data_IF_455756953874
#
_entry.id   IF_455756953874
#
_cell.length_a   1.000
_cell.length_b   1.000
_cell.length_c   1.000
_cell.angle_alpha   90.00
_cell.angle_beta   90.00
_cell.angle_gamma   90.00
#
_symmetry.space_group_name_H-M   'P 1'
#
loop_
_entity.id
_entity.type
_entity.pdbx_description
1 polymer ?
#
# COMPACT_ATOMS: atom_id res chain seq x y z
N UNK A 1 8.70 10.77 -6.96
CA UNK A 1 9.40 12.11 -7.65
C UNK A 1 9.19 13.16 -7.01
N UNK A 2 10.09 13.50 -6.25
CA UNK A 2 9.89 14.91 -4.97
C UNK A 2 10.32 15.85 -6.49
N UNK A 3 10.61 15.84 -7.44
CA UNK A 3 10.34 17.28 -7.91
C UNK A 3 9.40 16.95 -9.14
N UNK A 4 8.49 16.25 -9.20
CA UNK A 4 7.87 15.77 -10.32
C UNK A 4 8.87 15.03 -11.77
N UNK A 5 10.07 15.11 -11.68
CA UNK A 5 10.69 14.56 -12.66
C UNK A 5 11.80 13.49 -12.60
N UNK A 6 12.63 14.08 -11.42
CA UNK A 6 13.31 12.58 -11.34
C UNK A 6 13.24 11.83 -10.01
N UNK A 7 13.71 10.55 -10.64
CA UNK A 7 14.12 9.83 -9.10
C UNK A 7 14.51 10.10 -7.63
N UNK A 8 14.11 10.23 -7.01
CA UNK A 8 14.59 10.09 -5.50
C UNK A 8 14.66 8.80 -4.72
N UNK A 9 14.95 8.80 -3.48
CA UNK A 9 14.90 7.74 -2.69
C UNK A 9 14.68 8.76 -1.09
N UNK A 10 14.08 7.71 -0.63
CA UNK A 10 14.01 7.99 1.26
C UNK A 10 14.68 7.15 1.63
N UNK A 11 15.08 7.44 3.31
CA UNK A 11 15.64 6.42 3.96
C UNK A 11 14.81 6.86 5.28
N UNK A 12 14.07 5.99 6.20
CA UNK A 12 13.55 6.40 7.01
C UNK A 12 14.45 5.77 7.96
N UNK A 13 14.31 6.17 9.78
CA UNK A 13 14.76 5.72 10.73
C UNK A 13 14.00 6.05 12.14
N UNK A 14 13.63 4.98 12.70
CA UNK A 14 13.10 6.13 13.91
C UNK A 14 11.54 5.76 14.17
N UNK A 15 10.88 4.94 14.15
CA UNK A 15 9.04 5.38 14.44
C UNK A 15 8.84 4.57 15.54
N UNK A 16 9.47 4.06 16.07
CA UNK A 16 8.60 4.25 17.84
C UNK A 16 8.98 5.80 19.21
N UNK A 17 9.62 6.52 18.32
CA UNK A 17 9.97 7.91 18.92
C UNK A 17 10.81 8.99 17.98
N UNK A 18 12.40 9.11 17.74
CA UNK A 18 12.79 10.48 16.88
C UNK A 18 12.76 9.57 16.00
N UNK A 19 12.28 10.36 14.83
CA UNK A 19 11.70 9.72 13.52
C UNK A 19 13.06 10.85 12.38
N UNK A 20 13.40 10.49 11.98
CA UNK A 20 13.98 10.83 10.67
C UNK A 20 14.27 10.47 9.77
N UNK A 21 13.81 11.32 8.55
CA UNK A 21 13.98 10.49 7.11
C UNK A 21 14.55 11.69 6.43
N UNK A 22 15.36 11.19 5.38
CA UNK A 22 16.23 11.93 4.32
C UNK A 22 16.19 11.14 2.98
N UNK A 23 15.94 12.32 2.85
CA UNK A 23 16.05 12.29 0.67
C UNK A 23 17.20 12.48 0.12
N UNK A 24 16.98 11.88 -1.20
CA UNK A 24 18.52 11.74 -1.65
C UNK A 24 17.97 12.29 -3.30
N UNK A 25 18.52 12.75 -4.35
CA UNK A 25 18.44 12.85 -5.69
C UNK A 25 19.07 12.17 -6.07
N UNK A 26 19.04 11.23 -7.72
CA UNK A 26 20.27 10.66 -8.04
C UNK A 26 20.31 11.29 -9.21
N UNK A 27 20.93 11.99 -9.93
CA UNK A 27 21.16 12.97 -11.28
C UNK A 27 22.61 13.42 -11.49
N UNK A 28 22.58 13.12 -12.57
CA UNK A 28 24.00 13.05 -13.47
C UNK A 28 24.90 12.20 -12.97
N UNK A 29 24.38 10.74 -12.70
CA UNK A 29 25.11 10.10 -11.98
C UNK A 29 25.90 9.98 -10.87
N UNK A 30 25.19 10.78 -10.28
CA UNK A 30 25.88 11.46 -8.64
C UNK A 30 24.29 11.41 -7.68
N UNK A 31 24.91 11.12 -6.17
CA UNK A 31 23.47 11.10 -5.15
C UNK A 31 24.33 12.35 -4.55
N UNK A 32 22.96 13.11 -4.58
CA UNK A 32 23.19 14.38 -3.50
C UNK A 32 21.86 14.63 -2.81
N UNK A 33 22.31 14.63 -1.00
CA UNK A 33 21.24 15.13 -0.13
C UNK A 33 20.35 15.99 -0.64
N UNK A 34 18.71 15.59 -0.23
CA UNK A 34 18.00 17.08 -0.51
C UNK A 34 17.74 17.44 0.34
N UNK A 35 17.13 17.22 1.71
CA UNK A 35 16.50 17.35 2.45
C UNK A 35 16.59 16.79 3.39
N UNK A 36 16.99 16.42 4.95
CA UNK A 36 16.62 15.86 6.01
C UNK A 36 15.61 16.31 7.31
N UNK A 37 13.90 15.52 7.13
CA UNK A 37 13.74 15.74 8.08
C UNK A 37 14.11 15.06 9.27
N UNK A 38 13.77 15.84 10.71
CA UNK A 38 14.42 15.41 12.08
C UNK A 38 12.76 15.68 13.39
N UNK A 39 12.50 14.73 13.65
CA UNK A 39 11.89 15.47 14.64
C UNK A 39 12.52 15.53 16.33
N UNK A 40 13.42 15.15 15.84
CA UNK A 40 14.70 15.87 17.30
C UNK A 40 13.96 15.04 18.71
N UNK A 41 13.00 15.33 19.19
CA UNK A 41 12.48 14.92 19.97
C UNK A 41 11.74 14.21 20.42
N UNK A 42 10.82 13.53 21.23
CA UNK A 42 9.65 12.53 21.78
C UNK A 42 8.48 13.66 21.85
N UNK A 43 8.59 15.00 22.46
CA UNK A 43 7.66 15.92 22.48
C UNK A 43 7.54 16.77 20.97
N UNK A 44 7.93 16.50 19.87
CA UNK A 44 7.65 16.81 18.60
C UNK A 44 6.47 15.77 17.98
N UNK A 45 5.73 16.44 17.86
CA UNK A 45 4.21 15.85 17.25
C UNK A 45 4.56 14.66 15.89
N UNK A 46 5.37 14.70 15.12
CA UNK A 46 5.52 13.67 14.24
C UNK A 46 6.82 12.82 14.69
N UNK A 47 7.29 12.49 16.20
CA UNK A 47 7.72 11.33 16.84
C UNK A 47 6.84 10.28 17.12
N UNK A 48 7.18 9.37 16.91
CA UNK A 48 6.75 7.95 16.67
C UNK A 48 5.82 7.58 16.68
N UNK A 49 5.28 8.21 14.85
CA UNK A 49 4.49 8.29 13.66
C UNK A 49 4.22 7.19 12.85
N UNK A 50 5.95 6.86 12.96
CA UNK A 50 6.02 6.13 11.46
C UNK A 50 5.54 4.82 11.41
N UNK A 51 5.63 3.72 10.17
CA UNK A 51 4.95 2.76 9.95
C UNK A 51 6.44 2.00 10.09
N UNK A 52 6.72 0.57 9.50
CA UNK A 52 7.33 -1.00 9.45
C UNK A 52 7.59 -0.55 7.74
N UNK A 53 6.68 0.39 7.27
CA UNK A 53 6.91 0.37 5.34
C UNK A 53 6.45 2.22 5.37
N UNK A 54 6.68 2.61 3.71
CA UNK A 54 6.01 4.37 4.11
C UNK A 54 5.31 3.81 2.60
N UNK A 55 4.25 4.85 2.24
CA UNK A 55 3.60 5.21 0.79
C UNK A 55 4.62 6.38 0.29
N UNK A 56 4.66 6.91 -0.78
CA UNK A 56 4.66 7.71 -1.80
C UNK A 56 3.47 7.69 -2.52
N UNK A 57 3.10 9.51 -2.44
CA UNK A 57 1.92 9.77 -3.62
C UNK A 57 2.22 11.59 -3.39
N UNK A 58 1.35 11.56 -4.63
CA UNK A 58 1.29 13.36 -4.75
C UNK A 58 -0.25 13.21 -3.88
N UNK A 59 -0.10 13.91 -2.84
CA UNK A 59 -0.81 13.62 -1.75
C UNK A 59 -1.75 15.10 -1.93
N UNK A 60 -1.48 16.28 -2.28
CA UNK A 60 -1.98 17.74 -2.24
C UNK A 60 -2.12 17.90 -4.17
N UNK A 61 -1.65 17.32 -5.26
CA UNK A 61 -2.04 17.78 -6.41
C UNK A 61 -0.70 18.17 -6.80
N UNK A 62 0.10 18.51 -6.32
CA UNK A 62 1.00 19.66 -6.99
C UNK A 62 1.85 19.39 -8.26
N UNK A 63 1.87 17.59 -8.43
CA UNK A 63 2.65 16.92 -9.50
C UNK A 63 3.84 16.57 -8.84
N UNK A 64 4.33 16.69 -7.62
CA UNK A 64 5.52 15.94 -7.06
C UNK A 64 4.66 14.86 -5.90
N UNK A 65 5.50 14.11 -5.42
CA UNK A 65 5.11 13.10 -4.30
C UNK A 65 5.77 13.37 -2.70
N UNK A 66 4.88 13.36 -1.65
CA UNK A 66 4.82 13.67 -0.26
C UNK A 66 5.24 11.93 0.29
N UNK A 67 5.90 11.83 1.31
CA UNK A 67 5.94 10.40 2.07
C UNK A 67 4.77 10.43 3.04
N UNK A 68 4.39 9.23 3.28
CA UNK A 68 3.14 8.96 3.59
C UNK A 68 3.96 8.19 4.46
N UNK A 69 4.29 8.22 6.26
CA UNK A 69 4.87 7.53 7.00
C UNK A 69 4.26 7.11 8.22
N UNK A 70 2.96 6.32 8.16
CA UNK A 70 2.75 5.99 9.04
C UNK A 70 1.33 6.77 9.71
N UNK A 71 1.45 7.16 10.41
CA UNK A 71 0.29 8.27 10.98
C UNK A 71 0.46 10.06 10.68
N UNK A 72 1.35 10.04 9.89
CA UNK A 72 2.49 11.69 9.50
C UNK A 72 2.48 11.82 8.10
N UNK A 73 2.77 13.09 7.13
CA UNK A 73 2.90 13.16 5.82
C UNK A 73 4.36 13.82 6.37
N UNK A 74 4.98 13.98 5.07
CA UNK A 74 6.25 14.74 5.19
C UNK A 74 6.57 15.39 3.49
N UNK A 75 6.13 16.55 3.43
CA UNK A 75 6.25 17.49 1.88
C UNK A 75 7.53 17.11 1.04
N UNK A 76 7.31 17.41 -0.41
CA UNK A 76 8.03 16.87 -1.09
C UNK A 76 9.73 17.99 -0.83
N UNK A 77 9.26 19.23 -0.38
CA UNK A 77 10.51 19.45 0.37
C UNK A 77 10.95 19.20 1.77
N UNK A 78 10.74 18.45 2.53
CA UNK A 78 11.07 17.92 3.87
C UNK A 78 10.26 18.35 4.55
N UNK A 79 9.14 19.60 4.35
CA UNK A 79 8.78 19.76 5.65
C UNK A 79 7.31 19.05 5.99
N UNK A 80 6.84 19.20 7.32
CA UNK A 80 5.84 18.41 7.85
C UNK A 80 4.42 18.96 7.33
N UNK A 81 3.74 18.02 6.48
CA UNK A 81 2.47 18.04 6.53
C UNK A 81 1.28 18.09 7.69
N UNK A 82 0.98 17.01 7.84
CA UNK A 82 0.35 16.89 9.36
C UNK A 82 0.67 15.65 9.84
N UNK A 83 0.42 15.32 11.16
CA UNK A 83 0.88 14.45 11.93
C UNK A 83 -0.69 13.98 12.80
N UNK A 84 -1.26 13.13 12.96
CA UNK A 84 -2.45 12.45 13.41
C UNK A 84 -2.38 12.11 15.11
N UNK A 85 -1.29 11.90 15.33
CA UNK A 85 -1.34 11.55 16.69
C UNK A 85 -1.48 10.20 16.97
N UNK A 86 -1.69 9.34 15.31
CA UNK A 86 -1.96 7.64 16.29
C UNK A 86 -1.01 7.25 16.17
N UNK A 87 0.38 7.45 16.18
CA UNK A 87 1.64 6.76 16.70
C UNK A 87 1.64 5.48 15.79
N UNK A 88 2.62 4.87 15.78
CA UNK A 88 3.44 3.40 14.56
C UNK A 88 2.26 2.76 14.81
N UNK A 89 2.28 1.89 13.80
CA UNK A 89 1.98 0.88 12.74
C UNK A 89 2.43 0.02 12.35
N UNK A 90 2.31 -1.41 12.01
CA UNK A 90 2.72 -2.24 11.30
C UNK A 90 1.96 -2.78 10.19
N UNK A 91 0.57 -2.09 9.61
CA UNK A 91 0.52 -2.10 7.72
C UNK A 91 -0.24 -0.76 7.50
N UNK A 92 -0.02 -0.84 6.64
CA UNK A 92 -0.36 0.98 5.90
C UNK A 92 -0.84 0.73 4.39
N UNK A 93 -2.04 1.07 3.66
CA UNK A 93 -2.71 0.93 2.42
C UNK A 93 -2.86 2.44 2.05
N UNK A 94 -2.29 3.28 1.06
CA UNK A 94 -2.28 4.37 0.81
C UNK A 94 -3.40 3.99 -1.19
N UNK A 95 -4.55 4.73 -1.25
CA UNK A 95 -4.91 4.45 -2.65
C UNK A 95 -5.97 5.20 -2.69
N UNK A 96 -6.63 5.48 -3.71
CA UNK A 96 -8.16 6.24 -4.02
C UNK A 96 -9.23 4.49 -3.14
N UNK A 97 -9.02 4.71 -2.20
CA UNK A 97 -10.23 3.42 -1.29
C UNK A 97 -11.51 4.09 -1.42
N UNK A 98 -11.79 5.38 -1.50
CA UNK A 98 -13.40 5.65 -1.74
C UNK A 98 -13.44 6.75 -2.97
N UNK A 99 -14.29 6.08 -3.97
CA UNK A 99 -13.89 6.62 -4.89
C UNK A 99 -15.48 7.81 -5.34
N UNK A 100 -16.11 7.92 -4.16
CA UNK A 100 -16.99 9.22 -3.71
C UNK A 100 -16.38 10.18 -3.29
N UNK A 101 -15.07 10.00 -2.69
CA UNK A 101 -14.23 11.40 -1.78
C UNK A 101 -13.30 11.34 -2.57
N UNK A 102 -12.98 12.65 -3.54
CA UNK A 102 -11.48 13.16 -4.36
C UNK A 102 -10.55 12.92 -3.51
N UNK A 103 -9.44 12.85 -3.85
CA UNK A 103 -8.20 12.41 -3.49
C UNK A 103 -7.55 10.51 -3.31
N UNK A 104 -6.68 10.65 -2.28
CA UNK A 104 -6.57 9.16 -1.89
C UNK A 104 -6.43 9.08 -0.03
N UNK A 105 -7.02 8.50 -0.13
CA UNK A 105 -6.85 8.02 1.51
C UNK A 105 -6.21 6.91 2.06
N UNK A 106 -5.49 7.18 3.28
CA UNK A 106 -3.95 6.08 4.13
C UNK A 106 -5.32 5.08 5.01
N UNK A 107 -5.83 4.26 4.67
CA UNK A 107 -5.83 3.02 6.09
C UNK A 107 -4.70 2.54 6.49
N UNK A 108 -4.41 2.41 8.13
CA UNK A 108 -3.51 1.69 8.75
C UNK A 108 -4.49 1.16 10.12
N UNK A 109 -3.08 0.34 10.43
CA UNK A 109 -3.56 -0.53 11.97
C UNK A 109 -2.53 0.35 12.57
N UNK A 110 -2.73 0.24 14.15
CA UNK A 110 -1.70 0.94 15.28
C UNK A 110 -1.60 0.17 15.88
N UNK A 111 -0.20 0.50 16.75
CA UNK A 111 0.05 -0.26 17.86
C UNK A 111 0.16 0.57 19.23
N UNK A 112 -1.18 0.61 20.27
CA UNK A 112 -0.95 1.05 21.17
C UNK A 112 -0.27 0.37 22.25
N UNK A 113 0.49 0.61 22.72
CA UNK A 113 1.36 0.12 23.79
C UNK A 113 1.33 1.09 25.05
N UNK A 114 2.25 0.30 26.19
CA UNK A 114 2.52 0.92 27.47
C UNK A 114 1.85 2.19 28.06
N UNK A 115 0.38 1.56 28.00
CA UNK A 115 -0.53 2.47 28.52
C UNK A 115 -0.94 3.71 27.37
N UNK A 116 -0.63 4.48 26.69
CA UNK A 116 -0.92 5.30 25.31
C UNK A 116 -2.35 4.61 25.05
N UNK A 117 -3.08 5.95 24.92
CA UNK A 117 -4.66 5.80 24.24
C UNK A 117 -4.41 6.03 22.65
N UNK A 118 -5.52 5.72 22.05
CA UNK A 118 -5.59 5.99 20.49
C UNK A 118 -6.26 4.67 19.62
N UNK A 119 -6.94 4.91 18.88
CA UNK A 119 -7.92 3.89 17.80
C UNK A 119 -6.65 2.88 17.26
N UNK A 120 -6.67 1.79 17.48
CA UNK A 120 -6.07 0.70 16.75
C UNK A 120 -6.02 0.46 15.01
N UNK A 121 -7.14 1.13 14.52
CA UNK A 121 -7.37 1.24 13.27
C UNK A 121 -7.62 2.78 13.18
N UNK A 122 -7.63 3.05 11.70
CA UNK A 122 -7.55 4.34 11.08
C UNK A 122 -7.61 4.45 9.45
N UNK A 123 -8.50 5.53 8.91
CA UNK A 123 -8.77 5.79 7.96
C UNK A 123 -8.70 7.21 7.95
N UNK A 124 -8.13 8.08 6.84
CA UNK A 124 -7.85 8.96 6.97
C UNK A 124 -7.49 9.55 5.37
N UNK A 125 -7.37 11.00 4.94
CA UNK A 125 -7.01 11.75 4.00
C UNK A 125 -5.54 12.39 4.16
N UNK A 126 -4.72 11.72 2.99
CA UNK A 126 -3.47 12.05 2.83
C UNK A 126 -3.14 13.72 2.77
N UNK A 127 -4.05 13.64 2.20
CA UNK A 127 -3.96 15.46 1.78
C UNK A 127 -3.26 16.18 3.08
N UNK A 128 -4.27 15.76 4.41
CA UNK A 128 -3.95 17.01 5.38
C UNK A 128 -4.17 16.18 6.84
N UNK A 129 -4.49 14.86 6.81
CA UNK A 129 -4.69 13.85 7.67
C UNK A 129 -6.69 13.87 8.21
N UNK A 130 -7.28 14.67 7.40
CA UNK A 130 -8.53 14.45 8.07
C UNK A 130 -9.15 13.15 8.41
N UNK A 131 -9.52 12.61 9.30
CA UNK A 131 -9.82 11.33 10.09
C UNK A 131 -10.91 11.39 9.42
N UNK A 132 -11.48 10.06 8.88
CA UNK A 132 -12.80 9.51 8.17
C UNK A 132 -13.39 8.42 8.98
N UNK A 133 -12.65 7.66 9.57
CA UNK A 133 -12.78 6.32 9.89
C UNK A 133 -11.88 6.32 11.28
N UNK A 134 -12.25 5.77 12.27
CA UNK A 134 -11.26 5.21 13.81
C UNK A 134 -12.43 3.96 14.46
N UNK A 135 -11.37 3.12 14.77
CA UNK A 135 -11.68 1.45 15.29
C UNK A 135 -10.80 1.01 16.28
N UNK A 136 -11.50 0.51 17.16
CA UNK A 136 -10.68 -0.34 18.20
C UNK A 136 -9.76 0.41 19.31
N UNK A 137 -10.44 1.16 19.85
CA UNK A 137 -10.17 2.12 21.13
C UNK A 137 -8.78 1.31 21.66
N UNK A 138 -7.72 1.63 22.12
CA UNK A 138 -6.70 1.27 22.99
C UNK A 138 -6.42 -0.18 22.93
N UNK A 139 -6.66 -0.66 21.69
CA UNK A 139 -6.03 -1.87 21.57
C UNK A 139 -4.45 -2.05 20.24
N UNK A 140 -4.12 -2.84 20.53
CA UNK A 140 -2.78 -3.37 19.78
C UNK A 140 -3.31 -3.84 18.45
N UNK A 141 -3.34 -3.37 17.31
CA UNK A 141 -3.80 -4.87 16.56
C UNK A 141 -2.30 -4.67 15.19
N UNK A 142 -1.88 -5.57 15.15
CA UNK A 142 -0.93 -5.78 14.15
C UNK A 142 -0.74 -6.55 12.38
N UNK A 143 -2.51 -6.55 12.02
CA UNK A 143 -2.66 -6.69 10.98
C UNK A 143 -3.82 -5.68 10.22
N UNK A 144 -4.02 -5.54 9.04
CA UNK A 144 -5.08 -5.10 8.53
C UNK A 144 -5.17 -4.98 7.03
N UNK A 145 -6.38 -4.46 6.62
CA UNK A 145 -6.04 -4.39 5.15
C UNK A 145 -7.01 -3.74 4.54
N UNK A 146 -7.01 -2.79 3.45
CA UNK A 146 -8.53 -2.39 2.68
C UNK A 146 -7.80 -2.52 1.39
N UNK A 147 -9.28 -3.36 0.90
CA UNK A 147 -9.27 -2.62 -0.82
C UNK A 147 -10.64 -3.31 -1.41
N UNK A 148 -10.69 -3.70 -2.32
CA UNK A 148 -12.29 -3.54 -3.17
C UNK A 148 -11.72 -5.94 -3.08
N UNK A 149 -12.71 -6.36 -2.67
CA UNK A 149 -12.61 -7.50 -2.23
C UNK A 149 -14.24 -7.64 -2.83
N UNK A 150 -14.96 -7.37 -2.71
CA UNK A 150 -16.85 -7.40 -3.12
C UNK A 150 -17.07 -7.17 -4.03
N UNK A 151 -17.21 -7.94 -5.41
CA UNK A 151 -17.74 -8.18 -6.81
C UNK A 151 -19.19 -7.41 -6.43
N UNK A 152 -19.43 -6.94 -5.43
CA UNK A 152 -20.82 -6.04 -5.86
C UNK A 152 -21.14 -4.55 -5.22
N UNK A 153 -19.92 -4.26 -4.44
CA UNK A 153 -20.07 -2.92 -3.73
C UNK A 153 -18.49 -2.38 -4.40
N UNK A 154 -19.29 -0.82 -4.56
CA UNK A 154 -18.45 0.03 -4.45
C UNK A 154 -17.20 0.73 -3.48
N UNK A 155 -16.17 1.03 -3.78
CA UNK A 155 -15.61 1.52 -2.92
C UNK A 155 -14.92 0.38 -1.87
N UNK A 156 -13.35 0.68 -1.37
CA UNK A 156 -12.49 -0.45 -0.67
C UNK A 156 -13.42 -1.24 0.79
N UNK A 157 -13.44 -2.58 0.75
CA UNK A 157 -13.48 -2.92 1.89
C UNK A 157 -12.46 -2.96 3.50
N UNK A 158 -12.45 -2.84 4.42
CA UNK A 158 -11.93 -3.37 5.52
C UNK A 158 -11.94 -4.08 6.48
N UNK A 159 -10.57 -4.06 6.83
CA UNK A 159 -11.11 -5.80 8.32
C UNK A 159 -9.51 -5.44 8.60
N UNK A 160 -9.02 -6.52 9.44
CA UNK A 160 -8.21 -6.40 10.39
C UNK A 160 -8.20 -7.81 11.36
N UNK A 161 -6.76 -8.04 12.23
CA UNK A 161 -6.72 -9.15 13.06
C UNK A 161 -7.58 -9.16 14.03
N UNK A 162 -8.30 -9.70 14.15
CA UNK A 162 -9.58 -10.12 15.35
C UNK A 162 -10.60 -9.25 15.20
N UNK A 163 -10.82 -8.50 14.45
CA UNK A 163 -12.44 -8.41 13.59
C UNK A 163 -13.25 -9.76 12.79
N UNK A 164 -14.29 -9.66 13.28
CA UNK A 164 -15.23 -10.39 12.76
C UNK A 164 -15.90 -10.31 11.56
N UNK A 165 -15.75 -9.29 11.87
CA UNK A 165 -16.83 -8.10 11.53
C UNK A 165 -15.85 -7.37 9.22
N UNK A 166 -16.39 -7.69 8.23
CA UNK A 166 -16.26 -6.64 6.92
C UNK A 166 -16.80 -5.47 7.21
N UNK A 167 -16.10 -4.43 6.92
CA UNK A 167 -16.66 -3.47 7.04
C UNK A 167 -16.61 -3.04 5.41
N UNK A 168 -17.17 -1.84 5.21
CA UNK A 168 -17.16 -1.01 3.85
C UNK A 168 -16.13 0.26 4.17
N UNK A 169 -15.99 1.25 3.25
CA UNK A 169 -15.12 2.22 3.35
C UNK A 169 -15.87 3.28 4.10
N UNK A 170 -16.97 3.47 4.67
CA UNK A 170 -17.59 4.34 5.27
C UNK A 170 -17.76 3.73 6.94
N UNK A 171 -17.15 2.20 7.27
CA UNK A 171 -16.91 1.53 8.93
C UNK A 171 -18.74 0.90 9.22
N UNK A 172 -19.53 0.89 7.64
CA UNK A 172 -20.79 0.24 8.21
C UNK A 172 -20.22 -1.58 8.10
N UNK A 173 -20.77 -2.14 8.96
CA UNK A 173 -20.48 -3.79 9.10
C UNK A 173 -21.47 -4.18 7.59
N UNK A 174 -20.55 -5.44 6.83
CA UNK A 174 -21.51 -5.62 5.36
C UNK A 174 -21.38 -7.24 5.26
N UNK A 175 -20.74 -7.92 6.44
CA UNK A 175 -20.22 -9.31 6.30
C UNK A 175 -19.12 -9.39 7.23
N UNK A 176 -18.82 -10.89 6.53
CA UNK A 176 -18.11 -11.67 7.64
C UNK A 176 -16.74 -10.83 7.05
N UNK A 177 -15.93 -11.18 8.19
CA UNK A 177 -14.07 -10.53 7.39
C UNK A 177 -13.76 -11.93 6.91
N UNK A 178 -12.65 -11.85 5.85
CA UNK A 178 -11.70 -12.69 5.57
C UNK A 178 -11.13 -13.26 6.91
N UNK A 179 -10.25 -14.41 6.66
CA UNK A 179 -9.44 -15.24 8.27
C UNK A 179 -8.63 -14.25 7.77
N UNK A 180 -7.52 -14.21 6.87
CA UNK A 180 -6.66 -13.65 6.83
C UNK A 180 -6.89 -11.72 6.34
N UNK A 181 -5.50 -11.30 7.02
CA UNK A 181 -5.33 -9.58 7.01
C UNK A 181 -4.14 -9.39 6.28
N UNK A 182 -3.21 -10.57 5.81
CA UNK A 182 -2.01 -10.51 5.23
C UNK A 182 -1.62 -9.94 4.16
N UNK A 183 -1.84 -9.76 2.81
CA UNK A 183 -1.78 -9.99 1.55
C UNK A 183 -3.13 -9.87 0.58
N UNK A 184 -3.03 -9.21 -0.43
CA UNK A 184 -3.78 -8.96 -1.61
C UNK A 184 -3.30 -8.97 -3.12
N UNK A 185 -3.91 -9.32 -4.04
CA UNK A 185 -3.41 -9.45 -5.09
C UNK A 185 -4.83 -9.34 -6.46
N UNK A 186 -4.53 -9.13 -7.54
CA UNK A 186 -5.33 -9.00 -8.81
C UNK A 186 -4.61 -10.26 -9.79
N UNK A 187 -5.47 -10.93 -9.67
CA UNK A 187 -5.61 -12.86 -9.90
C UNK A 187 -6.59 -12.93 -11.05
N UNK A 188 -7.49 -13.09 -10.72
CA UNK A 188 -8.75 -13.11 -11.43
C UNK A 188 -8.80 -12.25 -12.63
N UNK A 189 -10.08 -12.92 -13.13
CA UNK A 189 -10.63 -11.57 -14.38
C UNK A 189 -11.66 -10.50 -14.13
N UNK A 190 -11.99 -9.96 -12.82
CA UNK A 190 -12.32 -9.03 -12.57
C UNK A 190 -11.56 -7.50 -11.27
N UNK A 191 -11.80 -6.67 -11.45
CA UNK A 191 -11.45 -5.43 -10.66
C UNK A 191 -11.31 -5.75 -9.26
N UNK A 192 -11.84 -6.38 -8.45
CA UNK A 192 -12.10 -6.54 -7.23
C UNK A 192 -10.77 -7.41 -6.89
N UNK A 193 -9.74 -7.41 -5.82
CA UNK A 193 -8.93 -7.73 -5.51
C UNK A 193 -8.85 -9.50 -4.92
N UNK A 194 -8.35 -10.20 -5.36
CA UNK A 194 -7.86 -11.54 -4.20
C UNK A 194 -7.03 -11.53 -2.67
N UNK A 195 -7.73 -12.46 -1.96
CA UNK A 195 -6.66 -12.07 -0.60
C UNK A 195 -5.87 -13.53 -1.15
N UNK A 196 -4.16 -13.16 -0.55
CA UNK A 196 -3.22 -13.76 -1.00
C UNK A 196 -2.57 -14.19 0.62
N UNK A 197 -2.36 -15.29 0.70
CA UNK A 197 -1.98 -15.38 2.18
C UNK A 197 -1.10 -17.19 2.08
N UNK A 198 0.14 -16.73 3.01
CA UNK A 198 0.93 -18.06 2.12
C UNK A 198 1.27 -18.32 0.62
N UNK A 199 0.66 -19.84 0.05
CA UNK A 199 0.65 -20.23 -0.92
C UNK A 199 -0.58 -19.90 -1.81
N UNK A 200 -1.29 -19.65 -0.91
CA UNK A 200 -2.99 -19.54 -1.81
C UNK A 200 -3.02 -18.03 -2.18
N UNK A 201 -4.16 -18.20 -2.86
CA UNK A 201 -5.27 -17.27 -3.71
C UNK A 201 -6.46 -18.11 -3.56
N UNK A 202 -7.37 -16.70 -2.90
CA UNK A 202 -8.98 -16.98 -2.46
C UNK A 202 -9.41 -15.76 -2.99
N UNK A 203 -10.31 -15.89 -3.88
CA UNK A 203 -11.78 -15.02 -4.07
C UNK A 203 -12.48 -14.72 -2.67
N UNK A 204 -13.15 -13.44 -2.20
CA UNK A 204 -14.08 -13.43 -0.96
C UNK A 204 -15.14 -13.77 -1.40
N UNK A 205 -15.92 -14.85 -0.79
CA UNK A 205 -17.48 -15.04 -0.80
C UNK A 205 -17.38 -17.08 -1.72
N UNK A 206 -15.58 -16.90 -2.39
CA UNK A 206 -15.92 -18.10 -3.45
C UNK A 206 -14.81 -19.19 -3.28
N UNK A 207 -13.80 -18.94 -2.33
CA UNK A 207 -13.19 -19.98 -2.29
C UNK A 207 -11.43 -19.94 -2.78
N UNK A 208 -10.71 -20.92 -2.77
CA UNK A 208 -9.96 -21.01 -3.02
C UNK A 208 -9.60 -20.98 -4.90
N UNK A 209 -8.65 -20.19 -5.23
CA UNK A 209 -8.86 -20.06 -6.92
C UNK A 209 -7.57 -20.34 -6.97
N UNK A 210 -6.38 -20.89 -6.37
CA UNK A 210 -4.91 -21.11 -6.61
C UNK A 210 -3.74 -21.61 -5.26
N UNK A 211 -3.40 -22.60 -5.86
CA UNK A 211 -1.94 -23.04 -4.40
C UNK A 211 -0.95 -23.02 -5.30
N UNK A 212 0.17 -22.49 -5.08
CA UNK A 212 1.51 -22.66 -5.29
C UNK A 212 1.91 -23.75 -4.45
N UNK A 213 1.68 -24.74 -4.75
CA UNK A 213 2.19 -26.49 -4.17
C UNK A 213 3.99 -26.01 -4.68
N UNK A 214 4.76 -26.74 -3.58
CA UNK A 214 5.89 -27.25 -3.25
C UNK A 214 6.74 -25.57 -3.16
N UNK A 215 5.64 -24.25 -3.32
CA UNK A 215 6.15 -22.61 -3.05
C UNK A 215 6.48 -23.05 -1.14
N UNK A 216 6.79 -21.97 -0.83
CA UNK A 216 7.35 -21.29 0.84
C UNK A 216 6.75 -19.92 0.29
N UNK A 217 6.44 -19.02 1.90
CA UNK A 217 6.50 -17.62 1.68
C UNK A 217 7.81 -17.07 2.58
N UNK A 218 7.90 -16.03 2.63
CA UNK A 218 8.49 -14.69 3.40
C UNK A 218 8.04 -14.59 4.63
N UNK A 219 8.78 -14.02 5.42
CA UNK A 219 8.35 -13.07 6.85
C UNK A 219 7.37 -13.98 7.78
N UNK A 220 7.66 -15.13 7.98
CA UNK A 220 6.93 -16.22 9.00
C UNK A 220 5.38 -15.95 9.04
N UNK A 221 4.95 -15.24 10.14
CA UNK A 221 3.35 -15.22 10.49
C UNK A 221 2.75 -14.15 9.44
N UNK A 222 3.46 -13.38 9.32
CA UNK A 222 3.35 -12.10 8.15
C UNK A 222 2.82 -12.63 6.64
N UNK A 223 3.10 -13.57 6.00
CA UNK A 223 3.08 -14.63 5.07
C UNK A 223 3.09 -14.05 3.63
N UNK A 224 4.30 -13.12 4.20
CA UNK A 224 3.86 -12.34 2.77
C UNK A 224 4.66 -13.00 1.14
N UNK A 225 4.20 -12.67 -0.12
CA UNK A 225 5.24 -12.77 -1.13
C UNK A 225 6.97 -12.38 -1.07
N UNK A 226 7.63 -12.71 -2.13
CA UNK A 226 8.52 -12.27 -2.40
C UNK A 226 8.56 -10.62 -3.45
N UNK A 227 7.57 -11.32 -4.16
CA UNK A 227 7.07 -10.28 -4.80
C UNK A 227 5.62 -10.27 -5.67
N UNK A 228 4.85 -9.22 -5.36
CA UNK A 228 3.49 -9.23 -6.50
C UNK A 228 3.92 -7.96 -7.00
N UNK A 229 3.62 -8.77 -8.32
CA UNK A 229 3.54 -7.12 -9.61
C UNK A 229 2.95 -7.69 -10.65
N UNK A 230 2.47 -6.51 -11.86
CA UNK A 230 2.04 -7.11 -12.93
C UNK A 230 3.85 -6.75 -13.65
N UNK A 231 3.56 -8.04 -14.00
CA UNK A 231 5.56 -7.90 -14.19
C UNK A 231 4.94 -8.13 -16.18
N UNK A 232 4.33 -9.33 -16.03
CA UNK A 232 3.76 -9.80 -17.81
C UNK A 232 3.22 -8.39 -18.61
N UNK A 233 2.42 -7.29 -17.94
CA UNK A 233 2.45 -5.89 -18.64
C UNK A 233 0.42 -6.50 -18.78
N UNK A 234 -0.42 -7.34 -18.03
CA UNK A 234 -1.60 -7.62 -18.52
C UNK A 234 -2.75 -7.06 -17.16
N UNK A 235 -2.11 -6.24 -16.32
CA UNK A 235 -2.57 -5.79 -15.61
C UNK A 235 -3.35 -6.22 -14.04
N UNK A 236 -3.00 -7.58 -14.42
CA UNK A 236 -3.54 -9.21 -13.52
C UNK A 236 -1.65 -8.73 -13.09
N UNK A 237 -1.80 -9.27 -11.69
CA UNK A 237 -0.20 -9.72 -10.57
C UNK A 237 0.22 -11.12 -10.82
N UNK A 238 1.57 -10.87 -10.93
CA UNK A 238 2.20 -12.53 -11.36
C UNK A 238 2.70 -12.27 -9.36
N UNK A 239 2.41 -13.83 -9.06
CA UNK A 239 3.16 -14.31 -7.46
C UNK A 239 4.52 -14.55 -7.72
N UNK A 240 5.39 -14.11 -7.33
CA UNK A 240 6.59 -14.76 -6.70
C UNK A 240 7.24 -15.15 -5.63
N UNK A 241 7.39 -16.84 -5.61
CA UNK A 241 7.61 -17.43 -4.35
C UNK A 241 9.01 -18.07 -4.54
N UNK A 242 9.42 -18.39 -3.25
CA UNK A 242 10.52 -19.05 -3.29
C UNK A 242 10.28 -20.51 -3.22
N UNK A 243 11.17 -21.93 -3.57
CA UNK A 243 10.58 -22.47 -3.41
C UNK A 243 10.98 -23.35 -2.18
N UNK A 244 10.10 -24.54 -1.94
CA UNK A 244 10.45 -24.99 -0.27
C UNK A 244 12.05 -25.18 0.17
N UNK A 245 12.50 -26.06 -1.24
CA UNK A 245 14.33 -26.04 -0.88
C UNK A 245 14.98 -24.74 -0.95
N UNK A 246 14.95 -23.73 -1.35
CA UNK A 246 15.20 -22.44 -1.79
C UNK A 246 16.11 -22.55 -2.63
N UNK A 247 16.20 -23.03 -3.73
CA UNK A 247 16.86 -23.20 -4.96
C UNK A 247 16.23 -22.75 -5.95
N UNK A 248 15.21 -22.09 -5.94
CA UNK A 248 14.66 -21.28 -6.89
C UNK A 248 13.44 -20.37 -6.24
N UNK A 249 13.63 -19.43 -7.49
CA UNK A 249 12.24 -18.08 -8.06
C UNK A 249 11.31 -18.46 -8.60
N UNK A 250 10.21 -19.07 -8.35
CA UNK A 250 8.88 -19.00 -9.02
C UNK A 250 8.12 -18.33 -9.33
N UNK A 251 7.78 -17.91 -10.68
CA UNK A 251 6.91 -16.68 -10.98
C UNK A 251 5.27 -17.85 -11.43
N UNK A 252 4.43 -17.53 -10.64
CA UNK A 252 3.23 -17.67 -11.31
C UNK A 252 1.97 -16.70 -11.52
N UNK A 253 1.51 -17.29 -12.90
CA UNK A 253 0.58 -16.24 -13.50
C UNK A 253 -0.92 -16.54 -13.51
N UNK A 254 -1.92 -16.40 -13.27
CA UNK A 254 -3.17 -16.60 -13.89
C UNK A 254 -3.33 -16.86 -15.27
N UNK A 255 -3.74 -18.14 -15.44
CA UNK A 255 -4.73 -18.53 -16.70
C UNK A 255 -6.23 -18.36 -17.07
N UNK A 256 -6.97 -17.70 -15.81
CA UNK A 256 -8.52 -17.31 -15.83
C UNK A 256 -8.56 -16.20 -17.04
N UNK A 257 -9.52 -17.04 -17.85
CA UNK A 257 -9.83 -15.47 -18.84
C UNK A 257 -10.61 -14.10 -18.33
N UNK A 258 -10.22 -13.05 -18.99
CA UNK A 258 -10.43 -11.74 -18.83
C UNK A 258 -11.04 -11.31 -20.21
N UNK A 259 -12.07 -10.66 -19.77
CA UNK A 259 -12.58 -9.64 -20.88
C UNK A 259 -11.90 -8.03 -21.05
N UNK A 260 -11.96 -7.92 -19.67
CA UNK A 260 -10.75 -6.26 -19.17
C UNK A 260 -9.80 -6.22 -19.72
N UNK A 261 -9.58 -4.76 -20.25
CA UNK A 261 -8.40 -4.41 -21.36
C UNK A 261 -8.05 -2.86 -20.78
N UNK A 262 -7.05 -3.16 -20.14
CA UNK A 262 -6.30 -1.77 -19.10
C UNK A 262 -4.95 -1.63 -19.31
N UNK A 263 -4.17 -0.84 -19.90
CA UNK A 263 -2.78 -0.72 -19.50
C UNK A 263 -2.51 -1.39 -18.80
N UNK A 264 -0.87 -1.68 -18.48
CA UNK A 264 0.00 -2.08 -17.90
C UNK A 264 0.15 -1.24 -16.13
N UNK A 265 -0.34 -1.85 -15.17
CA UNK A 265 -0.34 -1.60 -13.73
C UNK A 265 0.86 -0.31 -13.79
N UNK A 266 2.06 -0.72 -14.26
CA UNK A 266 3.04 -0.33 -14.06
C UNK A 266 3.45 1.44 -15.02
N UNK A 267 2.39 2.13 -15.79
CA UNK A 267 2.38 2.81 -15.74
C UNK A 267 1.51 3.96 -15.07
N UNK A 268 0.94 3.30 -13.79
CA UNK A 268 0.60 4.18 -12.35
C UNK A 268 2.21 4.42 -11.81
N UNK A 269 2.24 5.56 -11.91
CA UNK A 269 3.07 6.45 -10.72
C UNK A 269 3.58 5.73 -9.12
N UNK A 270 2.05 5.71 -8.84
CA UNK A 270 2.29 5.13 -7.29
C UNK A 270 2.20 3.70 -7.32
N UNK A 271 1.66 2.92 -8.23
CA UNK A 271 1.79 1.60 -8.16
C UNK A 271 3.27 0.92 -8.33
N UNK A 272 4.08 1.51 -9.53
CA UNK A 272 5.25 1.39 -9.78
C UNK A 272 6.44 1.82 -8.92
N UNK A 273 6.18 2.33 -8.29
CA UNK A 273 6.99 3.20 -7.06
C UNK A 273 6.71 1.99 -5.82
N UNK A 274 4.86 1.36 -5.61
CA UNK A 274 4.92 0.37 -4.47
C UNK A 274 5.64 -0.93 -4.74
N UNK A 275 5.91 -1.07 -5.87
CA UNK A 275 6.68 -2.09 -6.39
C UNK A 275 8.12 -1.97 -5.68
N UNK A 276 8.77 -1.13 -5.73
CA UNK A 276 9.97 -0.57 -5.96
C UNK A 276 10.47 -0.70 -3.95
N UNK A 277 9.27 0.02 -3.23
CA UNK A 277 9.26 -0.57 -1.97
C UNK A 277 8.81 -1.70 -1.27
N UNK A 278 8.15 -2.66 -1.87
CA UNK A 278 7.19 -3.44 -1.52
C UNK A 278 8.01 -4.53 -0.38
N UNK A 279 9.26 -4.80 -0.79
CA UNK A 279 10.01 -5.28 0.48
C UNK A 279 11.20 -4.79 1.20
N UNK A 280 11.14 -3.14 1.51
CA UNK A 280 10.72 -2.34 2.20
C UNK A 280 10.54 -2.53 3.52
N UNK A 281 10.93 -3.05 4.74
CA UNK A 281 10.32 -2.66 5.74
C UNK A 281 9.35 -4.26 5.74
N UNK A 282 8.15 -4.16 6.21
CA UNK A 282 7.08 -5.10 5.95
C UNK A 282 6.43 -4.92 4.55
N UNK A 283 6.54 -6.09 3.86
CA UNK A 283 5.86 -6.29 2.98
C UNK A 283 4.36 -6.14 2.96
N UNK A 284 4.14 -4.89 1.70
CA UNK A 284 2.76 -4.58 1.33
C UNK A 284 2.10 -4.83 0.30
N UNK A 285 0.92 -4.93 -0.22
CA UNK A 285 0.16 -5.00 -1.35
C UNK A 285 0.77 -3.69 -2.20
N UNK A 286 0.87 -3.94 -3.29
CA UNK A 286 1.12 -2.65 -4.26
C UNK A 286 -0.26 -1.93 -4.31
N UNK A 287 -0.45 -0.86 -4.43
CA UNK A 287 -1.80 -0.18 -4.72
C UNK A 287 -1.83 1.18 -6.25
N UNK A 288 -2.33 1.34 -6.41
CA UNK A 288 -2.49 1.83 -7.33
C UNK A 288 -3.36 3.40 -6.80
N UNK A 289 -2.59 4.82 -7.83
CA UNK A 289 -2.71 6.48 -7.61
C UNK A 289 -4.10 6.69 -8.13
N UNK A 290 -5.38 5.27 -8.45
CA UNK A 290 -7.06 5.42 -8.47
C UNK A 290 -7.65 4.32 -8.26
N UNK A 291 -8.70 4.52 -8.16
CA UNK A 291 -9.64 3.71 -7.89
C UNK A 291 -9.68 2.20 -8.92
N UNK A 292 -9.36 0.92 -7.88
CA UNK A 292 -9.82 0.10 -8.62
C UNK A 292 -10.53 -1.02 -8.18
N UNK A 293 -11.65 -1.63 -8.47
CA UNK A 293 -12.69 -2.07 -8.09
C UNK A 293 -13.92 -2.61 -9.03
N UNK A 294 -14.85 -2.96 -8.35
CA UNK A 294 -15.94 -3.49 -8.52
C UNK A 294 -16.70 -2.02 -8.94
N UNK A 295 -17.59 -1.30 -10.02
CA UNK A 295 -18.18 -0.03 -10.48
C UNK A 295 -16.89 0.93 -10.77
N UNK A 296 -15.80 0.54 -11.01
CA UNK A 296 -14.76 1.30 -12.06
C UNK A 296 -15.06 1.60 -13.19
N UNK A 297 -15.64 2.93 -13.30
CA UNK A 297 -15.72 2.97 -14.81
C UNK A 297 -14.70 3.37 -16.28
N UNK A 298 -13.58 3.71 -16.22
CA UNK A 298 -12.35 3.85 -16.50
C UNK A 298 -11.43 4.02 -15.90
N UNK A 299 -9.93 3.25 -16.34
CA UNK A 299 -8.70 3.52 -15.52
C UNK A 299 -8.36 4.86 -16.37
N UNK A 300 -7.48 5.87 -15.37
CA UNK A 300 -7.36 6.42 -16.04
C UNK A 300 -6.16 6.74 -17.39
N UNK A 301 -6.36 7.07 -18.50
CA UNK A 301 -4.71 7.31 -19.60
C UNK A 301 -3.56 7.87 -18.86
N UNK A 302 -2.95 6.65 -19.42
CA UNK A 302 -1.52 6.91 -19.03
C UNK A 302 -1.02 8.15 -19.87
N UNK A 303 0.15 8.84 -19.26
CA UNK A 303 0.60 9.88 -20.24
C UNK A 303 1.83 9.38 -20.65
N UNK A 304 1.68 7.98 -21.89
CA UNK A 304 2.72 7.41 -22.32
C UNK A 304 3.60 8.80 -23.38
N UNK A 305 4.62 8.79 -23.74
CA UNK A 305 5.94 9.42 -24.68
C UNK A 305 6.37 8.75 -25.13
N UNK A 306 6.42 8.54 -26.54
CA UNK A 306 7.30 7.48 -27.46
C UNK A 306 8.34 8.39 -27.98
N UNK A 307 9.54 7.56 -27.26
CA UNK A 307 10.89 8.22 -27.85
C UNK A 307 11.10 7.87 -28.92
N UNK A 308 11.38 8.41 -30.21
CA UNK A 308 12.13 8.09 -31.28
C UNK A 308 12.93 7.61 -31.23
N UNK A 309 13.28 6.69 -32.06
CA UNK A 309 14.59 5.36 -31.74
C UNK A 309 15.75 6.55 -32.13
N UNK A 310 16.67 7.29 -32.29
CA UNK A 310 17.79 7.92 -32.78
C UNK A 310 18.47 6.78 -32.97
N UNK A 311 18.28 6.34 -34.56
CA UNK A 311 18.89 5.60 -35.31
C UNK A 311 20.76 6.58 -35.48
N UNK A 312 21.60 6.05 -34.89
CA UNK A 312 22.65 6.48 -34.37
C UNK A 312 23.66 5.88 -36.16
#
# INVERSE_FOLDING_TARGET
YLDGIHPSFVMGRGYYGRTVLAAFDFKNNKISSRWVFDSENRENPYSGQGNHNLSVADADGDGKDEIIFGAMAIDDDGTGMYSTGFRHGDAIHVSDLDPDVPGLERFGIHEIENGTEGPGIALFSIKDGTVLYTAEPNRDIGRGVAANIDTTRVGAQMWWLGSRDLHDIKGNVIGKAPRSANFLIWWDGDFSRELLDRTYIAKYGKGMLFNADGATWSRGSKATPSLSADILGDWREELLLPSKEGDEMRIYSTTIPTTHRMYTLMHDPQYRLSIAWQNVGYNQPPHTGFYMGYGMKKAPKPNIKLIPETID
#
